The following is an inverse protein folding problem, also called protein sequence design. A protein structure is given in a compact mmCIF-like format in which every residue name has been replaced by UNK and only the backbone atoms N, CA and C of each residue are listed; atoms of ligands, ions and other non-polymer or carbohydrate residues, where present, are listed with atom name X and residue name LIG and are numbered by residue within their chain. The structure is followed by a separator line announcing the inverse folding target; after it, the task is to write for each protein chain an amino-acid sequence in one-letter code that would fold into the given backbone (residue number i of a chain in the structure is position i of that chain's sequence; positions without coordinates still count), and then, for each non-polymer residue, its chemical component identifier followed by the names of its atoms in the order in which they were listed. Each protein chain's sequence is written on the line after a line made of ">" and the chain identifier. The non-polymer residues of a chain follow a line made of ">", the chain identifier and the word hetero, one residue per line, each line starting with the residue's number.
data_IF_226129973968
#
_entry.id   IF_226129973968
#
_cell.length_a   1.000
_cell.length_b   1.000
_cell.length_c   1.000
_cell.angle_alpha   90.00
_cell.angle_beta   90.00
_cell.angle_gamma   90.00
#
_symmetry.space_group_name_H-M   'P 1'
#
loop_
_entity.id
_entity.type
_entity.pdbx_description
1 polymer ?
#
# COMPACT_ATOMS: atom_id res chain seq x y z
N UNK A 1 37.62 5.03 -15.17
CA UNK A 1 38.16 6.27 -14.91
C UNK A 1 37.32 6.98 -13.21
N UNK A 2 38.82 7.02 -12.56
CA UNK A 2 38.58 6.89 -11.24
C UNK A 2 39.29 8.72 -11.39
N UNK A 3 38.36 9.07 -10.40
CA UNK A 3 38.16 10.50 -10.01
C UNK A 3 38.92 10.82 -8.83
N UNK A 4 40.16 11.14 -8.41
CA UNK A 4 41.05 11.49 -7.72
C UNK A 4 40.69 13.09 -6.70
N UNK A 5 39.78 13.02 -5.55
CA UNK A 5 39.58 14.33 -4.45
C UNK A 5 40.84 14.02 -3.34
N UNK A 6 40.59 15.47 -2.83
CA UNK A 6 41.79 15.75 -2.11
C UNK A 6 41.91 15.03 -0.60
N UNK A 7 40.79 14.42 -0.49
CA UNK A 7 40.52 14.14 0.91
C UNK A 7 39.81 12.83 1.33
N UNK A 8 40.11 11.59 1.56
CA UNK A 8 40.11 10.47 1.62
C UNK A 8 39.59 9.37 0.06
N UNK A 9 40.24 8.51 -0.07
CA UNK A 9 39.56 7.44 -1.06
C UNK A 9 38.01 6.76 -0.51
N UNK A 10 37.18 7.92 -0.93
CA UNK A 10 35.90 7.51 -1.01
C UNK A 10 35.69 6.31 -2.44
N UNK A 11 35.97 5.32 -1.92
CA UNK A 11 35.39 4.02 -2.89
C UNK A 11 33.69 3.81 -3.10
N UNK A 12 33.10 5.02 -3.35
CA UNK A 12 31.66 5.23 -3.90
C UNK A 12 31.70 4.12 -5.07
N UNK A 13 32.24 2.72 -4.53
CA UNK A 13 31.50 1.71 -4.70
C UNK A 13 29.84 2.03 -5.47
N UNK A 14 29.28 2.63 -6.29
CA UNK A 14 27.59 2.14 -6.21
C UNK A 14 27.49 0.79 -7.12
N UNK A 15 27.51 -0.18 -6.70
CA UNK A 15 27.60 -1.03 -7.57
C UNK A 15 25.94 -1.79 -6.87
N UNK A 16 24.91 -0.85 -7.02
CA UNK A 16 23.52 -1.04 -6.24
C UNK A 16 22.67 -1.11 -7.52
N UNK A 17 21.96 -1.93 -8.14
CA UNK A 17 20.99 -2.64 -9.06
C UNK A 17 20.72 -1.84 -10.25
N UNK A 18 19.47 -2.56 -10.70
CA UNK A 18 19.13 -1.27 -12.26
C UNK A 18 18.73 -0.11 -11.75
N UNK A 19 19.06 0.49 -12.48
CA UNK A 19 18.29 2.47 -12.50
C UNK A 19 17.15 2.16 -12.89
N UNK A 20 16.42 1.07 -13.64
CA UNK A 20 15.17 0.42 -13.81
C UNK A 20 14.20 0.00 -12.80
N UNK A 21 14.69 -0.18 -12.29
CA UNK A 21 14.01 -1.54 -10.51
C UNK A 21 12.85 -0.67 -10.58
N UNK A 22 13.60 0.79 -9.34
CA UNK A 22 12.06 1.88 -9.26
C UNK A 22 11.32 1.89 -10.12
N UNK A 23 11.20 2.08 -11.25
CA UNK A 23 10.01 2.61 -12.66
C UNK A 23 9.71 1.97 -12.78
N UNK A 24 10.02 0.20 -12.93
CA UNK A 24 9.20 -1.20 -13.10
C UNK A 24 8.47 -1.01 -12.06
N UNK A 25 8.20 -1.10 -10.75
CA UNK A 25 7.53 -1.20 -9.22
C UNK A 25 6.44 -0.20 -9.67
N UNK A 26 6.65 1.37 -10.39
CA UNK A 26 6.01 1.99 -10.64
C UNK A 26 4.71 1.80 -11.45
N UNK A 27 4.98 1.10 -12.19
CA UNK A 27 4.30 0.18 -13.18
C UNK A 27 3.49 -0.71 -12.78
N UNK A 28 3.68 -2.06 -12.20
CA UNK A 28 3.43 -2.58 -11.42
C UNK A 28 1.98 -2.07 -10.07
N UNK A 29 2.78 -0.77 -9.81
CA UNK A 29 1.90 0.00 -8.49
C UNK A 29 0.65 0.20 -8.71
N UNK A 30 0.97 1.16 -10.06
CA UNK A 30 0.16 1.62 -11.10
C UNK A 30 -1.05 1.11 -11.18
N UNK A 31 -0.90 -0.26 -11.78
CA UNK A 31 -1.60 -1.03 -12.44
C UNK A 31 -2.71 -1.59 -11.27
N UNK A 32 -1.99 -1.97 -9.74
CA UNK A 32 -3.28 -2.28 -8.96
C UNK A 32 -4.01 -0.99 -8.48
N UNK A 33 -3.27 -0.04 -7.87
CA UNK A 33 -4.28 1.54 -7.77
C UNK A 33 -5.02 1.60 -8.76
N UNK A 34 -5.06 0.90 -10.08
CA UNK A 34 -5.94 1.49 -11.01
C UNK A 34 -7.31 0.30 -11.24
N UNK A 35 -7.34 -0.56 -10.22
CA UNK A 35 -8.31 -2.06 -10.36
C UNK A 35 -9.49 -1.14 -9.52
N UNK A 36 -10.74 -1.74 -9.69
CA UNK A 36 -11.85 -1.57 -8.88
C UNK A 36 -11.64 -1.76 -7.63
N UNK A 37 -11.68 -0.68 -6.42
CA UNK A 37 -11.75 -1.18 -5.23
C UNK A 37 -13.05 -0.80 -4.47
N UNK A 38 -13.65 -1.62 -3.56
CA UNK A 38 -14.92 -0.82 -3.10
C UNK A 38 -14.97 0.30 -2.38
N UNK A 39 -15.74 1.44 -2.28
CA UNK A 39 -15.58 2.64 -2.08
C UNK A 39 -14.81 2.86 -0.79
N UNK A 40 -14.90 1.81 0.41
CA UNK A 40 -13.92 2.06 1.60
C UNK A 40 -13.05 1.44 1.64
N UNK A 41 -12.92 1.05 0.78
CA UNK A 41 -11.58 0.50 0.67
C UNK A 41 -10.37 1.18 -0.32
N UNK A 42 -8.98 1.98 0.55
CA UNK A 42 -8.34 3.04 -0.13
C UNK A 42 -7.23 2.05 -0.19
N UNK A 43 -6.52 2.45 -1.53
CA UNK A 43 -4.94 1.76 -1.63
C UNK A 43 -3.75 2.71 -1.83
N UNK A 44 -2.39 2.52 -1.02
CA UNK A 44 -1.59 3.34 -1.62
C UNK A 44 -0.64 2.62 -1.61
N UNK A 45 0.39 2.99 -2.70
CA UNK A 45 1.75 2.27 -2.35
C UNK A 45 2.97 3.01 -2.92
N UNK A 46 4.45 2.46 -1.82
CA UNK A 46 5.44 3.06 -1.95
C UNK A 46 6.79 1.81 -2.23
N UNK A 47 7.27 2.21 -3.25
CA UNK A 47 8.31 1.06 -3.57
C UNK A 47 7.73 0.06 -3.81
N UNK A 48 8.30 -0.80 -3.24
CA UNK A 48 8.00 -2.31 -2.91
C UNK A 48 6.59 -2.62 -1.47
N UNK A 49 6.51 -1.80 -1.26
CA UNK A 49 5.03 -1.82 -0.25
C UNK A 49 3.89 -1.29 -0.52
N UNK A 50 2.61 -1.87 -0.17
CA UNK A 50 1.38 -1.72 -0.39
C UNK A 50 0.60 -1.71 1.05
N UNK A 51 -0.16 -0.51 1.06
CA UNK A 51 -1.21 -0.11 2.00
C UNK A 51 -2.51 -0.43 1.88
N UNK A 52 -3.00 -1.12 2.47
CA UNK A 52 -4.64 -0.96 2.35
C UNK A 52 -5.28 -0.49 3.83
N UNK A 53 -6.36 0.55 3.50
CA UNK A 53 -7.09 1.16 4.49
C UNK A 53 -8.55 0.87 4.39
N UNK A 54 -9.01 0.40 5.57
CA UNK A 54 -10.81 -0.33 5.09
C UNK A 54 -11.46 0.57 6.12
N UNK A 55 -12.29 1.35 5.87
CA UNK A 55 -12.97 1.88 6.70
C UNK A 55 -14.29 0.67 6.42
N UNK A 56 -14.82 1.21 8.01
CA UNK A 56 -16.35 0.40 8.27
C UNK A 56 -16.98 0.88 9.31
N UNK A 57 -18.37 0.91 9.66
CA UNK A 57 -19.12 1.45 10.75
C UNK A 57 -19.24 0.04 11.77
N UNK A 58 -18.66 -0.96 11.80
CA UNK A 58 -18.75 -2.22 12.58
C UNK A 58 -18.08 -2.80 12.74
N UNK A 59 -17.65 -3.75 13.93
CA UNK A 59 -16.41 -4.48 13.63
C UNK A 59 -16.62 -5.50 12.83
N UNK A 60 -17.99 -6.02 12.50
CA UNK A 60 -18.31 -7.36 11.56
C UNK A 60 -18.08 -6.85 10.51
N UNK A 61 -18.92 -5.51 9.81
CA UNK A 61 -18.01 -4.93 8.40
C UNK A 61 -16.88 -5.59 8.02
N UNK A 62 -15.98 -4.57 8.73
CA UNK A 62 -14.38 -4.46 9.38
C UNK A 62 -13.71 -5.66 8.86
N UNK A 63 -14.20 -6.71 9.15
CA UNK A 63 -14.04 -8.07 9.18
C UNK A 63 -14.21 -8.72 7.82
N UNK A 64 -15.28 -8.46 7.44
CA UNK A 64 -15.74 -8.91 6.09
C UNK A 64 -15.02 -8.24 4.97
N UNK A 65 -15.04 -7.23 5.20
CA UNK A 65 -14.37 -5.94 3.87
C UNK A 65 -12.95 -6.22 3.96
N UNK A 66 -11.84 -5.83 5.53
CA UNK A 66 -10.69 -6.42 5.26
C UNK A 66 -10.72 -8.23 4.53
N UNK A 67 -11.66 -9.08 4.75
CA UNK A 67 -11.23 -10.39 4.11
C UNK A 67 -11.32 -10.06 2.33
N UNK A 68 -12.68 -9.64 2.36
CA UNK A 68 -13.08 -9.06 0.78
C UNK A 68 -11.34 -8.57 0.35
N UNK A 69 -11.32 -7.05 0.81
CA UNK A 69 -9.59 -6.65 0.41
C UNK A 69 -8.45 -6.79 0.11
N UNK A 70 -8.19 -8.38 1.43
CA UNK A 70 -7.18 -9.12 1.22
C UNK A 70 -7.25 -10.18 -0.31
N UNK A 71 -8.44 -11.19 0.11
CA UNK A 71 -8.74 -11.80 -0.60
C UNK A 71 -8.25 -11.41 -2.59
N UNK A 72 -8.91 -10.10 -2.80
CA UNK A 72 -8.54 -9.42 -3.86
C UNK A 72 -7.36 -8.96 -4.44
N UNK A 73 -6.78 -8.51 -3.42
CA UNK A 73 -5.46 -8.12 -3.65
C UNK A 73 -4.43 -9.49 -3.65
N UNK A 74 -4.67 -10.51 -3.13
CA UNK A 74 -3.74 -11.85 -3.57
C UNK A 74 -4.36 -12.27 -4.81
N UNK A 75 -5.30 -12.39 -5.44
CA UNK A 75 -5.62 -12.68 -6.35
C UNK A 75 -5.10 -11.93 -7.47
N UNK A 76 -4.77 -10.81 -7.51
CA UNK A 76 -3.99 -9.83 -8.24
C UNK A 76 -2.60 -9.80 -8.50
N UNK A 77 -1.79 -10.20 -7.14
CA UNK A 77 -0.51 -11.05 -6.79
C UNK A 77 -0.28 -12.00 -7.81
N UNK A 78 -1.34 -13.13 -7.61
CA UNK A 78 -1.48 -14.32 -8.15
C UNK A 78 -1.12 -14.14 -9.89
N UNK A 79 -2.02 -13.30 -10.31
CA UNK A 79 -2.12 -13.01 -11.49
C UNK A 79 -1.17 -12.49 -12.29
N UNK A 80 -0.19 -11.47 -11.47
CA UNK A 80 1.16 -10.97 -11.84
C UNK A 80 2.17 -11.51 -11.23
N UNK A 81 2.05 -13.04 -10.61
CA UNK A 81 3.67 -13.88 -10.49
C UNK A 81 4.15 -12.91 -9.17
N UNK A 82 3.54 -12.30 -8.51
CA UNK A 82 4.10 -11.88 -7.22
C UNK A 82 3.68 -12.22 -5.74
N UNK A 83 5.08 -12.38 -5.01
CA UNK A 83 4.60 -12.82 -3.68
C UNK A 83 4.28 -12.62 -2.70
N UNK A 84 3.28 -12.22 -2.09
CA UNK A 84 2.77 -11.52 -0.96
C UNK A 84 3.88 -12.16 0.46
N UNK A 85 4.84 -11.60 1.05
CA UNK A 85 5.65 -11.95 2.34
C UNK A 85 4.79 -11.64 3.36
N UNK A 86 4.53 -13.45 3.77
CA UNK A 86 3.48 -13.78 5.36
C UNK A 86 4.11 -13.40 6.50
N UNK A 87 5.99 -13.28 6.76
CA UNK A 87 6.40 -12.30 7.61
C UNK A 87 6.16 -10.80 7.45
N UNK A 88 6.33 -10.26 6.57
CA UNK A 88 6.36 -8.50 6.84
C UNK A 88 5.14 -7.80 6.64
N UNK A 89 3.53 -8.69 6.65
CA UNK A 89 2.38 -7.99 6.69
C UNK A 89 2.09 -7.73 8.43
N UNK A 90 1.65 -6.44 8.07
CA UNK A 90 1.18 -6.09 9.87
C UNK A 90 -0.03 -5.76 9.07
N UNK A 91 -0.98 -5.54 10.37
CA UNK A 91 -2.45 -5.36 10.57
C UNK A 91 -2.46 -4.23 11.62
N UNK A 92 -3.14 -3.22 11.27
CA UNK A 92 -3.11 -2.12 12.27
C UNK A 92 -4.90 -1.39 12.53
N UNK A 93 -5.40 -1.89 13.67
CA UNK A 93 -7.09 -1.53 13.93
C UNK A 93 -6.74 -0.10 14.67
N UNK A 94 -7.03 0.67 13.67
CA UNK A 94 -7.41 2.37 14.18
C UNK A 94 -8.93 2.21 14.87
N UNK A 95 -9.05 2.57 16.06
CA UNK A 95 -10.93 2.50 16.51
C UNK A 95 -10.89 4.03 16.45
N UNK A 96 -11.83 4.90 15.98
CA UNK A 96 -12.16 6.81 15.80
C UNK A 96 -13.34 6.30 16.79
N UNK A 97 -13.27 6.53 18.41
CA UNK A 97 -14.58 7.19 18.94
C UNK A 97 -14.73 8.63 18.51
N UNK A 98 -16.10 8.61 17.61
CA UNK A 98 -16.49 10.23 17.25
C UNK A 98 -17.98 9.72 17.93
N UNK A 99 -18.31 11.03 18.38
CA UNK A 99 -19.92 11.43 18.79
C UNK A 99 -20.30 11.86 17.89
N UNK A 100 -21.64 10.89 17.19
CA UNK A 100 -22.07 11.36 16.14
C UNK A 100 -22.63 13.07 16.05
N UNK A 101 -22.49 13.77 15.36
CA UNK A 101 -23.23 15.18 15.47
C UNK A 101 -24.48 14.83 14.62
N UNK A 102 -25.41 14.83 15.38
CA UNK A 102 -26.64 14.77 14.81
C UNK A 102 -26.90 16.20 14.13
N UNK A 103 -26.98 16.13 12.77
CA UNK A 103 -27.13 17.25 12.25
C UNK A 103 -29.15 16.83 11.63
N UNK A 104 -29.84 16.64 12.48
CA UNK A 104 -31.27 16.55 12.04
C UNK A 104 -32.04 18.35 11.72
N UNK A 105 -32.16 17.94 10.63
CA UNK A 105 -32.58 19.13 9.68
C UNK A 105 -33.90 18.18 9.13
N UNK A 106 -34.99 17.85 9.78
CA UNK A 106 -36.39 18.11 9.60
C UNK A 106 -36.55 19.36 8.62
N UNK A 107 -37.14 19.54 7.90
CA UNK A 107 -37.69 20.47 7.02
C UNK A 107 -39.15 20.11 7.15
N UNK A 108 -39.82 21.04 7.86
CA UNK A 108 -41.08 21.28 7.99
C UNK A 108 -41.89 22.07 6.56
#
# INVERSE_FOLDING_TARGET
>A
MTLLTPQGSATKDQKQGSCSGPALWNLVAKEILNQVWPDNVHMQAFVDDFVLVIEADTNKSLVGDTQSAITQFSSWCSENELAISTEKNKLYLIQQNGKKSQDHMERV
#
